data_IF_516281191220
#
_entry.id   IF_516281191220
#
_cell.length_a   1.000
_cell.length_b   1.000
_cell.length_c   1.000
_cell.angle_alpha   90.00
_cell.angle_beta   90.00
_cell.angle_gamma   90.00
#
_symmetry.space_group_name_H-M   'P 1'
#
loop_
_entity.id
_entity.type
_entity.pdbx_description
1 polymer ?
#
# COMPACT_ATOMS: atom_id res chain seq x y z
N UNK A 1 -6.34 35.54 36.06
CA UNK A 1 -6.30 33.52 36.17
C UNK A 1 -4.92 33.39 35.95
N UNK A 2 -4.80 32.45 36.93
CA UNK A 2 -3.55 31.36 36.85
C UNK A 2 -3.20 31.28 35.06
N UNK A 3 -2.31 31.63 34.79
CA UNK A 3 -1.57 30.89 33.24
C UNK A 3 -0.67 29.52 33.56
N UNK A 4 -1.85 28.69 32.76
CA UNK A 4 -1.35 27.25 33.17
C UNK A 4 0.19 27.13 32.70
N UNK A 5 0.93 26.54 33.52
CA UNK A 5 2.30 26.10 32.98
C UNK A 5 2.41 25.01 32.25
N UNK A 6 1.84 25.05 30.69
CA UNK A 6 2.10 23.87 29.92
C UNK A 6 3.59 22.83 30.37
N UNK A 7 4.78 23.93 30.27
CA UNK A 7 6.27 23.47 29.85
C UNK A 7 6.44 22.63 31.24
N UNK A 8 5.82 23.28 32.57
CA UNK A 8 6.02 22.39 33.80
C UNK A 8 4.86 20.79 33.46
N UNK A 9 3.49 21.04 33.52
CA UNK A 9 3.17 19.96 33.24
C UNK A 9 4.02 18.61 32.24
N UNK A 10 4.40 19.23 31.06
CA UNK A 10 4.92 18.41 30.23
C UNK A 10 5.87 17.51 31.21
N UNK A 11 6.90 18.68 31.84
CA UNK A 11 8.68 18.01 32.09
C UNK A 11 7.92 16.82 33.20
N UNK A 12 6.62 17.24 33.88
CA UNK A 12 6.26 16.12 35.08
C UNK A 12 4.92 15.30 34.86
N UNK A 13 4.81 15.39 33.69
CA UNK A 13 3.83 14.34 33.09
C UNK A 13 3.52 13.19 33.98
N UNK A 14 4.92 12.04 34.26
CA UNK A 14 4.45 11.25 34.88
C UNK A 14 3.78 11.45 36.08
N UNK A 15 3.58 12.17 37.16
CA UNK A 15 3.13 12.51 38.30
C UNK A 15 1.48 12.43 37.98
N UNK A 16 1.28 12.71 36.47
CA UNK A 16 -0.07 12.76 36.25
C UNK A 16 -1.26 12.13 35.19
N UNK A 17 -0.28 10.88 35.35
CA UNK A 17 -0.54 9.47 34.61
C UNK A 17 -2.23 8.68 35.07
N UNK A 18 -1.82 9.04 36.65
CA UNK A 18 -2.75 8.27 37.30
C UNK A 18 -3.31 9.56 37.66
N UNK A 19 -3.73 10.62 38.00
CA UNK A 19 -4.57 12.06 38.43
C UNK A 19 -5.31 12.11 37.71
N UNK A 20 -6.95 11.85 38.01
CA UNK A 20 -7.78 11.90 37.09
C UNK A 20 -8.55 13.30 37.48
N UNK A 21 -8.14 14.23 38.71
CA UNK A 21 -8.53 15.06 38.90
C UNK A 21 -8.06 16.17 37.89
N UNK A 22 -6.52 15.86 37.44
CA UNK A 22 -5.69 16.37 36.50
C UNK A 22 -6.28 16.71 35.04
N UNK A 23 -6.85 15.74 35.21
CA UNK A 23 -7.44 15.19 33.31
C UNK A 23 -8.78 16.06 33.19
N UNK A 24 -10.08 16.04 34.92
CA UNK A 24 -10.90 16.73 34.96
C UNK A 24 -10.94 18.52 34.60
N UNK A 25 -9.92 18.81 34.82
CA UNK A 25 -9.53 20.35 35.13
C UNK A 25 -8.65 20.63 34.10
N UNK A 26 -9.28 20.34 32.24
CA UNK A 26 -8.34 20.24 31.57
C UNK A 26 -9.35 20.33 30.28
N UNK A 27 -9.17 21.01 29.12
CA UNK A 27 -9.97 20.80 27.99
C UNK A 27 -8.78 20.70 27.09
N UNK A 28 -9.40 20.08 25.80
CA UNK A 28 -8.86 19.49 24.76
C UNK A 28 -7.40 20.37 24.35
N UNK A 29 -7.78 21.52 24.25
CA UNK A 29 -7.07 22.21 24.09
C UNK A 29 -5.58 22.29 24.96
N UNK A 30 -5.57 22.54 26.15
CA UNK A 30 -4.81 22.02 27.06
C UNK A 30 -4.42 20.88 26.84
N UNK A 31 -4.91 19.95 26.98
CA UNK A 31 -3.81 19.07 26.88
C UNK A 31 -3.30 18.66 25.61
N UNK A 32 -3.98 19.12 24.51
CA UNK A 32 -2.99 19.29 23.43
C UNK A 32 -1.29 19.68 23.08
N UNK A 33 -1.75 21.19 24.18
CA UNK A 33 -0.49 21.99 24.52
C UNK A 33 0.31 21.11 25.46
N UNK A 34 0.24 19.93 26.73
CA UNK A 34 0.91 19.60 27.39
C UNK A 34 1.65 18.96 26.42
N UNK A 35 1.01 17.74 25.48
CA UNK A 35 1.15 16.16 25.00
C UNK A 35 2.00 16.98 23.70
N UNK A 36 1.81 17.71 23.12
CA UNK A 36 3.34 18.26 21.99
C UNK A 36 4.64 18.77 23.05
N UNK A 37 4.44 18.91 23.87
CA UNK A 37 5.74 19.39 24.85
C UNK A 37 6.25 18.23 25.49
N UNK A 38 5.63 16.97 25.70
CA UNK A 38 6.37 15.77 26.24
C UNK A 38 6.35 14.98 25.27
N UNK A 39 7.42 13.80 25.39
CA UNK A 39 7.76 12.73 25.26
C UNK A 39 7.27 11.28 26.04
N UNK A 40 6.37 10.79 25.72
CA UNK A 40 5.83 10.22 26.58
C UNK A 40 6.49 8.12 26.49
N UNK A 41 6.80 7.77 27.02
CA UNK A 41 6.98 6.26 27.33
C UNK A 41 5.95 5.73 27.09
N UNK A 42 6.11 4.53 26.35
CA UNK A 42 4.55 3.43 26.16
C UNK A 42 3.79 3.33 27.16
N UNK A 43 4.09 3.45 28.49
CA UNK A 43 3.46 2.68 29.60
C UNK A 43 2.41 4.04 30.26
N UNK A 44 3.27 4.98 30.18
CA UNK A 44 3.09 6.37 30.33
C UNK A 44 1.44 6.85 29.52
N UNK A 45 2.03 6.90 28.01
CA UNK A 45 0.54 7.31 27.32
C UNK A 45 -0.51 6.11 27.42
N UNK A 46 -0.19 4.58 27.67
CA UNK A 46 -1.22 3.73 27.77
C UNK A 46 -2.15 4.31 29.33
N UNK A 47 -1.47 4.42 30.06
CA UNK A 47 -2.37 5.00 31.34
C UNK A 47 -2.93 6.08 31.16
N UNK A 48 -2.36 7.48 30.50
CA UNK A 48 -3.01 8.54 30.61
C UNK A 48 -3.96 8.73 29.68
N UNK A 49 -3.99 7.75 28.79
CA UNK A 49 -5.17 7.95 27.60
C UNK A 49 -6.10 7.12 28.13
N UNK A 50 -6.09 5.63 28.44
CA UNK A 50 -6.68 5.19 29.25
C UNK A 50 -7.83 6.08 30.15
N UNK A 51 -7.09 6.79 31.11
CA UNK A 51 -7.64 7.74 31.94
C UNK A 51 -8.39 8.70 31.15
N UNK A 52 -7.51 9.41 30.09
CA UNK A 52 -8.94 10.31 29.35
C UNK A 52 -9.67 9.73 28.83
N UNK A 53 -9.41 8.75 28.44
CA UNK A 53 -11.08 8.38 27.52
C UNK A 53 -12.49 8.41 28.51
N UNK A 54 -12.09 8.42 30.27
CA UNK A 54 -13.22 8.55 31.09
C UNK A 54 -14.07 9.88 30.58
N UNK A 55 -12.96 11.02 30.15
CA UNK A 55 -13.52 11.91 30.24
C UNK A 55 -13.89 12.73 28.94
N UNK A 56 -13.30 12.00 27.94
CA UNK A 56 -12.95 13.05 26.44
C UNK A 56 -13.69 11.72 25.40
N UNK A 57 -14.71 12.27 24.62
CA UNK A 57 -15.08 11.77 23.38
C UNK A 57 -13.56 11.10 22.34
N UNK A 58 -14.17 10.14 21.93
CA UNK A 58 -13.21 9.61 20.42
C UNK A 58 -12.91 10.59 19.53
N UNK A 59 -13.47 11.45 19.07
CA UNK A 59 -12.87 12.54 18.41
C UNK A 59 -12.10 13.50 19.20
N UNK A 60 -12.19 14.03 20.37
CA UNK A 60 -11.49 14.73 21.39
C UNK A 60 -10.19 14.00 21.93
N UNK A 61 -10.26 12.65 21.81
CA UNK A 61 -8.56 11.75 22.44
C UNK A 61 -8.00 11.57 20.87
N UNK A 62 -8.51 11.72 19.60
CA UNK A 62 -8.17 11.35 18.61
C UNK A 62 -7.11 13.06 17.64
N UNK A 63 -7.61 14.15 18.58
CA UNK A 63 -7.18 15.15 18.62
C UNK A 63 -6.05 15.95 19.43
N UNK A 64 -6.39 15.05 20.31
CA UNK A 64 -4.95 14.76 21.48
C UNK A 64 -3.87 14.38 20.84
N UNK A 65 -4.10 12.79 20.49
CA UNK A 65 -3.42 12.15 20.18
C UNK A 65 -2.36 12.27 18.44
N UNK A 66 -3.34 13.09 18.23
CA UNK A 66 -2.64 13.96 17.19
C UNK A 66 -1.17 14.81 17.41
N UNK A 67 -1.61 15.59 18.33
CA UNK A 67 -0.59 15.95 19.37
C UNK A 67 0.13 15.50 20.40
N UNK A 68 0.34 14.55 20.52
CA UNK A 68 1.26 13.39 21.03
C UNK A 68 2.65 12.85 20.79
N UNK A 69 3.63 12.92 21.16
CA UNK A 69 4.60 12.33 21.26
C UNK A 69 4.84 11.32 21.52
N UNK A 70 5.14 10.34 21.00
CA UNK A 70 5.35 8.50 21.73
C UNK A 70 6.79 8.11 21.35
N UNK A 71 7.42 7.50 22.64
CA UNK A 71 8.58 6.74 22.30
C UNK A 71 8.31 5.36 22.19
N UNK A 72 8.28 4.94 21.05
CA UNK A 72 7.58 3.33 20.58
C UNK A 72 9.30 2.69 20.69
N UNK A 73 9.29 1.95 21.49
CA UNK A 73 10.89 1.45 21.38
C UNK A 73 10.61 0.16 21.02
N UNK A 74 11.69 -0.86 20.68
CA UNK A 74 11.77 -1.95 18.99
C UNK A 74 11.29 -2.75 19.88
N UNK A 75 10.66 -2.88 20.69
CA UNK A 75 10.10 -4.27 21.32
C UNK A 75 8.27 -4.41 20.80
N UNK A 76 8.13 -5.41 19.71
CA UNK A 76 6.60 -5.55 20.14
C UNK A 76 5.56 -5.83 20.48
N UNK A 77 5.96 -5.85 21.92
CA UNK A 77 4.70 -6.26 22.96
C UNK A 77 4.31 -4.16 23.60
N UNK A 78 5.31 -3.89 22.92
CA UNK A 78 5.14 -2.15 23.37
C UNK A 78 4.35 -1.33 22.44
N UNK A 79 4.66 -1.81 20.89
CA UNK A 79 3.35 -1.99 19.56
C UNK A 79 2.13 -2.44 20.19
N UNK A 80 2.51 -3.83 20.56
CA UNK A 80 0.87 -3.76 20.51
C UNK A 80 -0.05 -3.25 21.60
N UNK A 81 0.78 -2.51 22.67
CA UNK A 81 -0.05 -2.18 23.91
C UNK A 81 -0.34 -0.68 23.46
N UNK A 82 0.21 -0.13 22.13
CA UNK A 82 -0.06 0.94 21.98
C UNK A 82 -1.43 0.51 20.77
N UNK A 83 -1.63 -0.05 19.85
CA UNK A 83 -2.58 -0.67 19.40
C UNK A 83 -3.36 -1.06 20.32
N UNK A 84 -3.87 -1.57 21.20
CA UNK A 84 -4.55 -2.21 21.74
C UNK A 84 -5.15 -1.12 22.73
N UNK A 85 -4.43 -0.49 23.26
CA UNK A 85 -5.01 1.27 23.71
C UNK A 85 -5.62 1.96 22.26
N UNK A 86 -5.13 2.29 21.22
CA UNK A 86 -6.09 2.46 20.25
C UNK A 86 -7.14 2.37 20.22
N UNK A 87 -7.36 0.72 20.21
CA UNK A 87 -8.31 -0.32 19.96
C UNK A 87 -9.66 0.17 20.88
N UNK A 88 -9.30 0.89 22.06
CA UNK A 88 -9.86 1.36 23.31
C UNK A 88 -9.87 2.74 23.39
N UNK A 89 -9.25 3.69 23.39
CA UNK A 89 -9.39 5.01 23.32
C UNK A 89 -10.55 5.65 21.95
N UNK A 90 -10.28 4.86 21.00
CA UNK A 90 -10.87 5.19 19.66
C UNK A 90 -12.37 4.44 19.52
N UNK A 91 -12.52 3.74 20.32
CA UNK A 91 -13.66 2.21 19.93
C UNK A 91 -13.72 1.86 18.43
N UNK A 92 -12.05 1.73 18.22
CA UNK A 92 -12.40 1.04 16.82
C UNK A 92 -11.77 0.12 16.85
N UNK A 93 -12.67 -1.47 16.52
CA UNK A 93 -11.83 -2.66 16.77
C UNK A 93 -11.30 -2.94 15.52
N UNK A 94 -10.99 -2.24 14.97
CA UNK A 94 -10.04 -2.52 13.53
C UNK A 94 -8.41 -2.45 14.36
N UNK A 95 -8.21 -1.51 15.17
CA UNK A 95 -6.63 -2.02 15.80
C UNK A 95 -6.23 -3.33 16.68
N UNK A 96 -7.83 -4.08 17.48
CA UNK A 96 -7.37 -5.49 18.10
C UNK A 96 -7.28 -6.19 17.26
N UNK A 97 -8.05 -6.11 15.99
CA UNK A 97 -7.60 -7.26 15.06
C UNK A 97 -6.13 -6.90 14.28
N UNK A 98 -5.73 -5.77 14.04
CA UNK A 98 -4.54 -5.59 13.88
C UNK A 98 -3.19 -6.06 15.05
N UNK A 99 -3.78 -5.99 16.07
CA UNK A 99 -2.69 -6.47 17.45
C UNK A 99 -2.88 -7.94 17.34
N UNK A 100 -4.14 -8.67 17.00
CA UNK A 100 -4.08 -10.26 16.78
C UNK A 100 -3.21 -10.68 15.82
N UNK A 101 -3.55 -10.31 14.64
CA UNK A 101 -2.67 -10.39 13.41
C UNK A 101 -0.77 -9.89 13.69
N UNK A 102 -0.71 -9.19 14.46
CA UNK A 102 0.76 -8.96 14.74
C UNK A 102 1.41 -10.31 15.57
N UNK A 103 0.26 -10.61 16.69
CA UNK A 103 0.49 -11.73 17.19
C UNK A 103 0.26 -13.02 16.72
N UNK A 104 -0.52 -13.20 16.04
CA UNK A 104 -0.11 -14.41 15.03
C UNK A 104 1.58 -14.32 14.10
N UNK A 105 1.90 -13.21 13.79
CA UNK A 105 3.07 -13.39 13.06
C UNK A 105 4.30 -13.29 14.06
N UNK A 106 3.83 -13.00 15.31
CA UNK A 106 5.43 -12.56 16.16
C UNK A 106 5.24 -14.40 17.06
N UNK A 107 4.61 -15.17 17.46
CA UNK A 107 4.21 -16.30 17.35
C UNK A 107 4.93 -17.11 16.09
N UNK A 108 4.65 -16.55 15.46
CA UNK A 108 5.24 -17.12 13.63
C UNK A 108 6.87 -17.17 13.69
N UNK A 109 7.98 -17.47 14.16
CA UNK A 109 9.11 -18.31 13.86
C UNK A 109 8.36 -19.57 13.42
N UNK A 110 7.60 -19.75 12.75
CA UNK A 110 6.93 -21.02 12.22
C UNK A 110 8.01 -22.04 11.85
N UNK A 111 8.57 -22.90 12.79
CA UNK A 111 9.57 -24.08 12.11
C UNK A 111 8.70 -24.70 10.87
N UNK A 112 9.71 -25.14 10.41
CA UNK A 112 9.34 -25.94 8.73
C UNK A 112 8.17 -27.03 9.21
N UNK A 113 7.86 -27.75 10.03
CA UNK A 113 7.35 -28.83 10.48
C UNK A 113 5.90 -27.84 10.76
N UNK A 114 6.10 -26.58 11.45
CA UNK A 114 4.32 -26.21 11.73
C UNK A 114 3.97 -25.53 10.12
N UNK A 115 4.71 -25.26 9.37
CA UNK A 115 3.99 -24.69 7.95
C UNK A 115 4.08 -25.50 7.17
N UNK A 116 4.38 -26.95 7.32
CA UNK A 116 3.95 -27.94 6.72
C UNK A 116 2.86 -28.35 6.82
N UNK A 117 2.82 -28.50 7.89
CA UNK A 117 1.32 -28.84 8.79
C UNK A 117 0.35 -27.77 8.42
N UNK A 118 0.21 -26.26 8.46
CA UNK A 118 -0.50 -25.73 8.06
C UNK A 118 -1.02 -25.73 6.79
N UNK A 119 0.11 -26.00 5.50
CA UNK A 119 0.01 -25.98 4.16
C UNK A 119 -1.26 -27.54 4.06
N UNK A 120 -0.62 -28.82 4.65
CA UNK A 120 -1.07 -30.16 4.50
C UNK A 120 -2.88 -29.47 5.20
N UNK A 121 -2.96 -28.94 5.66
CA UNK A 121 -4.89 -28.40 6.04
C UNK A 121 -5.37 -27.39 4.92
N UNK A 122 -4.38 -26.97 4.25
CA UNK A 122 -5.06 -26.21 3.81
C UNK A 122 -5.71 -27.01 2.32
N UNK A 123 -7.24 -26.38 1.85
CA UNK A 123 -7.80 -26.96 0.83
C UNK A 123 -7.41 -26.92 -0.40
N UNK A 124 -7.23 -27.84 -1.81
CA UNK A 124 -7.04 -27.62 -2.51
C UNK A 124 -7.68 -26.99 -3.74
N UNK A 125 -8.85 -26.59 -3.39
CA UNK A 125 -9.98 -26.47 -4.63
C UNK A 125 -9.93 -25.20 -5.11
N UNK A 126 -10.01 -24.25 -6.39
CA UNK A 126 -9.81 -23.44 -6.23
C UNK A 126 -10.56 -22.56 -6.00
N UNK A 127 -10.39 -21.42 -5.37
CA UNK A 127 -10.57 -20.55 -5.10
C UNK A 127 -9.92 -19.71 -4.44
N UNK A 128 -10.30 -17.88 -4.48
CA UNK A 128 -9.26 -16.60 -3.95
C UNK A 128 -8.84 -17.29 -2.50
N UNK A 129 -9.93 -17.75 -1.95
CA UNK A 129 -9.01 -17.91 -0.44
C UNK A 129 -8.04 -18.71 -0.04
N UNK A 130 -8.64 -20.03 -0.82
CA UNK A 130 -7.38 -21.23 -1.20
C UNK A 130 -6.15 -20.59 -1.29
N UNK A 131 -6.06 -20.16 -2.48
CA UNK A 131 -4.85 -19.00 -3.00
C UNK A 131 -4.08 -18.34 -1.93
N UNK A 132 -4.98 -16.99 -1.53
CA UNK A 132 -3.87 -16.31 -0.49
C UNK A 132 -3.82 -17.47 0.69
N UNK A 133 -4.41 -17.92 1.11
CA UNK A 133 -3.78 -19.25 2.21
C UNK A 133 -2.75 -19.53 1.94
N UNK A 134 -2.36 -20.57 1.10
CA UNK A 134 -1.22 -20.65 0.15
C UNK A 134 0.19 -20.14 -0.37
N UNK A 135 -0.65 -19.16 -0.66
CA UNK A 135 0.11 -17.57 -0.92
C UNK A 135 1.25 -17.60 0.30
N UNK A 136 0.56 -17.42 1.46
CA UNK A 136 0.94 -16.99 2.46
C UNK A 136 2.27 -17.91 3.31
N UNK A 137 1.22 -18.78 3.40
CA UNK A 137 2.10 -20.19 3.94
C UNK A 137 3.36 -20.06 3.27
N UNK A 138 3.85 -19.91 1.41
CA UNK A 138 4.76 -20.18 0.89
C UNK A 138 5.85 -18.61 0.66
N UNK A 139 5.23 -17.81 1.35
CA UNK A 139 5.57 -16.13 1.06
C UNK A 139 6.75 -16.24 2.02
N UNK A 140 6.12 -16.90 3.23
CA UNK A 140 6.93 -17.04 4.65
C UNK A 140 7.61 -18.03 4.88
N UNK A 141 7.60 -18.91 4.01
CA UNK A 141 8.54 -20.43 3.74
C UNK A 141 9.65 -19.85 2.81
N UNK A 142 9.32 -19.17 2.14
CA UNK A 142 10.52 -18.84 0.74
C UNK A 142 11.50 -17.33 1.50
N UNK A 143 10.60 -16.38 2.92
CA UNK A 143 11.06 -15.48 3.55
C UNK A 143 12.50 -16.08 4.30
N UNK A 144 12.03 -17.55 4.91
CA UNK A 144 12.85 -18.14 5.81
C UNK A 144 13.67 -18.95 5.34
N UNK A 145 13.62 -19.47 3.91
CA UNK A 145 14.83 -20.11 3.53
C UNK A 145 14.29 -21.73 3.55
N UNK A 146 12.81 -22.09 3.86
CA UNK A 146 12.59 -22.87 4.11
C UNK A 146 12.20 -24.33 2.44
N UNK A 147 13.03 -24.16 1.73
CA UNK A 147 12.48 -25.18 0.52
C UNK A 147 11.56 -26.07 0.51
N UNK A 148 11.89 -26.83 1.48
CA UNK A 148 10.90 -28.09 1.51
C UNK A 148 9.80 -27.62 1.34
N UNK A 149 9.28 -27.02 2.20
CA UNK A 149 7.52 -26.43 1.91
C UNK A 149 7.40 -25.93 0.87
N UNK A 150 8.15 -25.51 0.33
CA UNK A 150 7.83 -24.83 -1.36
C UNK A 150 7.94 -26.08 -2.35
N UNK A 151 9.02 -26.82 -2.26
CA UNK A 151 8.81 -28.14 -2.90
C UNK A 151 8.35 -29.00 -2.73
N UNK A 152 7.54 -28.76 -1.52
CA UNK A 152 6.20 -30.08 -1.16
C UNK A 152 4.99 -29.83 -1.86
N UNK A 153 4.57 -28.29 -1.99
CA UNK A 153 3.87 -27.61 -2.37
C UNK A 153 3.61 -27.51 -3.57
N UNK A 154 4.58 -27.58 -4.45
CA UNK A 154 4.71 -27.83 -6.22
C UNK A 154 4.54 -29.55 -6.64
N UNK A 155 5.20 -30.53 -5.43
CA UNK A 155 4.71 -31.55 -5.60
C UNK A 155 3.75 -32.23 -5.63
N UNK A 156 2.74 -31.70 -4.61
CA UNK A 156 1.40 -32.28 -4.53
C UNK A 156 0.35 -31.12 -5.21
N UNK A 157 0.51 -30.36 -5.46
CA UNK A 157 -0.04 -29.20 -6.54
C UNK A 157 -0.70 -28.10 -6.03
N UNK A 158 -0.42 -27.78 -4.60
CA UNK A 158 -0.72 -26.93 -3.85
C UNK A 158 0.03 -25.29 -4.90
N UNK A 159 0.69 -25.52 -5.71
CA UNK A 159 1.32 -24.20 -6.59
C UNK A 159 0.23 -23.87 -7.35
N UNK A 160 -0.49 -25.06 -7.77
CA UNK A 160 -1.25 -24.97 -9.24
C UNK A 160 -2.67 -24.69 -8.71
N UNK A 161 -3.15 -24.32 -7.94
CA UNK A 161 -4.80 -23.88 -6.83
C UNK A 161 -4.88 -22.43 -7.58
N UNK A 162 -5.59 -22.83 -8.22
CA UNK A 162 -6.17 -21.31 -8.58
C UNK A 162 -7.07 -20.34 -8.10
N UNK A 163 -7.20 -19.24 -8.59
CA UNK A 163 -8.13 -17.80 -7.77
C UNK A 163 -8.05 -16.88 -8.26
N UNK A 164 -9.30 -16.54 -8.44
CA UNK A 164 -9.32 -15.16 -9.65
C UNK A 164 -9.16 -13.42 -8.58
N UNK A 165 -7.77 -12.56 -9.18
CA UNK A 165 -7.26 -11.75 -8.38
C UNK A 165 -7.93 -10.40 -9.17
N UNK A 166 -9.03 -9.79 -8.67
CA UNK A 166 -9.26 -8.38 -8.82
C UNK A 166 -8.42 -7.30 -8.15
N UNK A 167 -7.59 -6.12 -9.20
CA UNK A 167 -7.40 -5.10 -9.14
C UNK A 167 -8.02 -3.95 -9.42
N UNK A 168 -8.24 -3.03 -8.72
CA UNK A 168 -8.66 -1.66 -9.19
C UNK A 168 -8.00 -0.30 -9.11
N UNK A 169 -8.75 0.45 -10.38
CA UNK A 169 -7.98 1.84 -10.13
C UNK A 169 -9.52 2.63 -10.07
N UNK A 170 -9.23 3.76 -10.21
CA UNK A 170 -10.50 5.09 -10.34
C UNK A 170 -11.45 4.28 -10.91
N UNK A 171 -10.82 3.71 -12.35
CA UNK A 171 -12.05 4.09 -13.50
C UNK A 171 -12.53 2.69 -13.75
N UNK A 172 -11.67 1.40 -13.50
CA UNK A 172 -11.72 0.44 -14.01
C UNK A 172 -11.43 -1.03 -12.48
N UNK A 173 -12.03 -2.31 -12.98
CA UNK A 173 -11.06 -3.10 -12.47
C UNK A 173 -10.55 -3.51 -13.68
N UNK A 174 -8.84 -4.30 -12.82
CA UNK A 174 -8.21 -5.05 -13.93
C UNK A 174 -8.36 -6.96 -13.08
N UNK A 175 -8.45 -8.17 -14.01
CA UNK A 175 -8.84 -9.11 -13.68
C UNK A 175 -7.90 -9.98 -13.94
N UNK A 176 -7.05 -10.91 -12.99
CA UNK A 176 -6.23 -11.57 -13.27
C UNK A 176 -7.25 -13.22 -12.90
N UNK A 177 -7.63 -14.04 -13.82
CA UNK A 177 -8.71 -14.97 -13.65
C UNK A 177 -7.36 -16.41 -13.65
N UNK A 178 -8.55 -16.95 -12.78
CA UNK A 178 -7.52 -18.63 -13.01
C UNK A 178 -5.79 -18.38 -12.30
N UNK A 179 -5.62 -17.28 -11.51
CA UNK A 179 -3.91 -17.26 -11.23
C UNK A 179 -3.76 -18.23 -10.31
N UNK A 180 -2.24 -18.66 -10.51
CA UNK A 180 -1.99 -19.83 -9.13
C UNK A 180 -1.10 -18.97 -8.51
N UNK A 181 -0.29 -19.66 -7.41
CA UNK A 181 0.30 -18.85 -6.53
C UNK A 181 1.78 -18.21 -7.35
N UNK A 182 2.34 -18.46 -8.48
CA UNK A 182 3.33 -17.53 -9.04
C UNK A 182 2.66 -16.08 -9.20
N UNK A 183 1.34 -16.41 -10.24
CA UNK A 183 1.13 -14.98 -10.47
C UNK A 183 0.38 -14.12 -9.42
N UNK A 184 -0.13 -15.19 -8.51
CA UNK A 184 -0.25 -14.25 -6.99
C UNK A 184 1.06 -14.00 -6.52
N UNK A 185 2.36 -14.51 -6.20
CA UNK A 185 3.33 -13.64 -5.32
C UNK A 185 3.56 -12.41 -6.91
N UNK A 186 3.96 -12.37 -7.93
CA UNK A 186 3.85 -11.49 -8.71
C UNK A 186 3.46 -10.13 -8.60
N UNK A 187 1.90 -10.37 -8.50
CA UNK A 187 1.12 -9.15 -8.36
C UNK A 187 1.30 -8.47 -7.09
N UNK A 188 1.92 -8.97 -5.77
CA UNK A 188 1.76 -8.68 -4.83
C UNK A 188 3.39 -8.10 -4.39
N UNK A 189 4.22 -8.30 -6.07
CA UNK A 189 5.48 -7.98 -5.87
C UNK A 189 6.28 -8.82 -4.77
N UNK A 190 6.04 -9.94 -4.49
CA UNK A 190 6.78 -10.93 -3.79
C UNK A 190 7.65 -11.67 -5.01
N UNK A 191 9.06 -11.05 -5.44
CA UNK A 191 9.89 -11.46 -5.63
C UNK A 191 10.85 -12.68 -5.12
N UNK A 192 11.00 -12.69 -4.02
CA UNK A 192 11.75 -14.14 -3.09
C UNK A 192 10.88 -15.06 -3.13
N UNK A 193 9.19 -14.81 -3.16
CA UNK A 193 8.56 -16.24 -3.08
C UNK A 193 8.77 -16.47 -5.13
N UNK A 194 8.88 -15.60 -5.85
CA UNK A 194 8.34 -15.95 -7.13
C UNK A 194 10.21 -17.12 -7.27
N UNK A 195 11.16 -16.14 -7.18
CA UNK A 195 12.76 -17.05 -7.21
C UNK A 195 12.79 -17.87 -6.45
N UNK A 196 12.01 -18.58 -5.28
CA UNK A 196 12.39 -19.97 -4.51
C UNK A 196 11.02 -20.82 -5.13
N UNK A 197 10.21 -20.16 -5.53
CA UNK A 197 9.08 -21.20 -6.34
C UNK A 197 10.36 -21.62 -7.72
N UNK A 198 10.98 -20.69 -8.70
CA UNK A 198 11.70 -20.88 -9.67
C UNK A 198 12.60 -22.37 -9.41
N UNK A 199 13.39 -21.87 -8.20
CA UNK A 199 14.46 -22.31 -7.92
C UNK A 199 14.64 -24.27 -7.49
N UNK A 200 12.99 -24.17 -6.52
CA UNK A 200 12.46 -25.57 -6.73
C UNK A 200 11.26 -26.36 -7.74
N UNK A 201 11.82 -25.65 -9.22
CA UNK A 201 11.33 -26.49 -9.98
C UNK A 201 9.93 -26.43 -10.36
N UNK A 202 9.13 -24.75 -10.28
CA UNK A 202 8.01 -24.81 -10.47
C UNK A 202 8.39 -23.89 -12.04
N UNK A 203 6.93 -24.26 -12.58
CA UNK A 203 7.20 -24.14 -14.12
C UNK A 203 7.09 -22.52 -14.36
N UNK A 204 7.92 -22.00 -14.54
CA UNK A 204 8.03 -20.18 -14.69
C UNK A 204 6.97 -19.65 -15.80
N UNK A 205 6.58 -20.67 -16.79
CA UNK A 205 5.56 -20.77 -18.04
C UNK A 205 4.06 -20.04 -17.84
N UNK A 206 3.78 -20.42 -16.68
CA UNK A 206 2.47 -19.97 -16.44
C UNK A 206 1.87 -18.92 -17.13
N UNK A 207 0.45 -19.02 -17.09
CA UNK A 207 -0.75 -18.15 -17.93
C UNK A 207 -1.80 -18.10 -17.63
N UNK A 208 -2.31 -17.10 -17.03
CA UNK A 208 -3.97 -16.80 -16.78
C UNK A 208 -4.52 -17.07 -17.77
N UNK A 209 -5.95 -17.54 -17.34
CA UNK A 209 -7.01 -17.48 -18.57
C UNK A 209 -6.87 -16.70 -19.62
N UNK A 210 -6.38 -15.45 -19.36
CA UNK A 210 -6.86 -14.69 -20.53
C UNK A 210 -5.72 -14.77 -20.99
N UNK A 211 -4.32 -14.84 -20.59
CA UNK A 211 -2.80 -15.17 -20.87
C UNK A 211 -1.99 -13.78 -20.54
N UNK A 212 -2.45 -13.70 -19.55
CA UNK A 212 -1.64 -12.75 -18.49
C UNK A 212 -0.21 -13.43 -18.07
N UNK A 213 0.53 -13.22 -17.79
CA UNK A 213 2.61 -13.72 -17.28
C UNK A 213 2.77 -13.49 -16.37
N UNK A 214 3.52 -13.77 -14.98
CA UNK A 214 4.47 -12.97 -14.25
C UNK A 214 4.71 -11.65 -14.56
N UNK A 215 4.94 -11.49 -15.86
CA UNK A 215 5.93 -10.03 -16.59
C UNK A 215 4.56 -9.09 -16.14
N UNK A 216 3.28 -9.29 -16.67
CA UNK A 216 2.40 -8.56 -17.08
C UNK A 216 1.89 -8.03 -15.21
N UNK A 217 1.85 -9.16 -14.17
CA UNK A 217 1.62 -9.24 -12.41
C UNK A 217 2.54 -8.34 -12.11
N UNK A 218 4.15 -8.07 -12.46
CA UNK A 218 4.59 -7.26 -11.83
C UNK A 218 4.63 -5.82 -11.97
N UNK A 219 4.42 -6.03 -13.66
CA UNK A 219 4.19 -4.47 -14.12
C UNK A 219 2.55 -3.68 -13.47
N UNK A 220 2.25 -4.60 -12.98
CA UNK A 220 1.04 -3.86 -12.45
C UNK A 220 1.63 -3.87 -11.23
N UNK A 221 2.08 -4.77 -10.16
CA UNK A 221 2.61 -4.50 -8.95
C UNK A 221 3.68 -3.42 -8.42
N UNK A 222 4.00 -2.77 -9.99
CA UNK A 222 5.01 -2.06 -9.55
C UNK A 222 6.47 -2.59 -9.10
N UNK A 223 6.93 -4.16 -9.31
CA UNK A 223 8.19 -4.09 -8.56
C UNK A 223 9.34 -4.40 -9.72
N UNK A 224 10.26 -3.32 -10.03
CA UNK A 224 11.24 -2.81 -10.83
C UNK A 224 12.10 -4.08 -10.85
N UNK A 225 12.58 -4.80 -10.15
CA UNK A 225 13.18 -5.91 -10.27
C UNK A 225 12.76 -7.43 -10.65
N UNK A 226 11.28 -7.23 -10.28
CA UNK A 226 10.61 -8.31 -10.86
C UNK A 226 10.25 -8.48 -11.98
N UNK A 227 10.35 -7.57 -12.80
CA UNK A 227 9.83 -6.95 -14.28
C UNK A 227 11.64 -7.39 -14.99
N UNK A 228 12.33 -7.10 -14.02
CA UNK A 228 13.75 -7.59 -15.16
C UNK A 228 14.07 -8.70 -15.14
N UNK A 229 13.40 -9.31 -13.57
CA UNK A 229 13.80 -10.88 -13.46
C UNK A 229 12.88 -11.56 -14.42
N UNK A 230 11.35 -11.24 -14.38
CA UNK A 230 10.91 -11.75 -15.39
C UNK A 230 10.60 -11.72 -17.15
N UNK A 231 11.47 -10.90 -17.72
CA UNK A 231 12.18 -10.51 -18.60
C UNK A 231 13.57 -11.60 -18.94
N UNK A 232 13.39 -12.43 -18.57
CA UNK A 232 14.45 -13.62 -18.85
C UNK A 232 13.26 -14.69 -19.17
N UNK A 233 12.56 -14.75 -18.85
CA UNK A 233 11.38 -15.78 -19.25
C UNK A 233 10.72 -15.37 -20.26
N UNK A 234 9.95 -14.22 -20.40
CA UNK A 234 9.29 -13.68 -21.44
C UNK A 234 9.50 -12.00 -22.02
N UNK A 235 8.93 -12.11 -23.41
CA UNK A 235 9.49 -10.98 -24.21
C UNK A 235 8.44 -9.93 -23.64
N UNK A 236 8.73 -8.61 -23.84
CA UNK A 236 8.71 -7.30 -23.24
C UNK A 236 7.51 -6.99 -23.60
N UNK A 237 7.26 -7.62 -24.79
CA UNK A 237 5.92 -7.32 -25.73
C UNK A 237 4.96 -8.50 -25.84
N UNK A 238 5.06 -9.50 -24.78
CA UNK A 238 4.22 -9.90 -24.91
C UNK A 238 2.84 -9.99 -24.66
N UNK A 239 1.87 -10.85 -25.08
CA UNK A 239 0.10 -10.15 -24.90
C UNK A 239 -0.51 -10.76 -24.45
N UNK A 240 -2.01 -10.48 -23.82
CA UNK A 240 -2.70 -11.05 -23.37
C UNK A 240 -3.97 -11.39 -24.05
N UNK A 241 -4.92 -12.36 -23.88
CA UNK A 241 -6.02 -12.24 -24.90
C UNK A 241 -6.76 -10.84 -25.41
N UNK A 242 -6.56 -10.02 -24.47
CA UNK A 242 -7.05 -8.69 -24.69
C UNK A 242 -6.18 -7.70 -25.28
N UNK A 243 -4.92 -8.22 -26.22
CA UNK A 243 -4.05 -7.83 -26.47
C UNK A 243 -3.38 -6.47 -25.92
N UNK A 244 -3.41 -6.47 -24.49
CA UNK A 244 -2.66 -5.64 -23.19
C UNK A 244 -0.99 -6.16 -22.79
N UNK A 245 -0.16 -5.53 -23.17
CA UNK A 245 1.22 -5.59 -22.95
C UNK A 245 1.36 -5.20 -21.54
N UNK A 246 2.81 -5.87 -20.62
CA UNK A 246 3.25 -5.31 -19.68
C UNK A 246 3.08 -4.47 -19.67
N UNK A 247 3.58 -3.24 -20.60
CA UNK A 247 4.14 -1.84 -20.62
C UNK A 247 2.62 -1.02 -20.72
N UNK A 248 1.75 -1.85 -20.99
CA UNK A 248 -0.26 -1.70 -20.62
C UNK A 248 -0.38 -1.47 -19.29
N UNK A 249 0.16 -2.85 -18.77
CA UNK A 249 -0.04 -2.99 -17.10
C UNK A 249 0.45 -2.21 -16.39
N UNK A 250 1.70 -1.66 -17.00
CA UNK A 250 2.43 -0.57 -16.19
C UNK A 250 1.73 0.53 -15.88
N UNK A 251 1.45 1.08 -17.23
CA UNK A 251 0.84 2.12 -17.06
C UNK A 251 -0.45 2.04 -16.41
N UNK A 252 -1.31 1.33 -16.51
CA UNK A 252 -2.48 1.23 -16.20
C UNK A 252 -2.75 1.32 -13.99
N UNK A 253 -1.72 1.07 -13.93
CA UNK A 253 -1.47 0.68 -12.64
C UNK A 253 -0.73 1.94 -12.23
N UNK A 254 -0.23 2.80 -13.13
CA UNK A 254 0.57 4.06 -12.78
C UNK A 254 2.03 3.52 -12.12
N UNK A 255 2.55 2.57 -12.67
CA UNK A 255 3.83 1.92 -12.07
C UNK A 255 4.93 2.82 -12.67
N UNK A 256 5.28 4.17 -12.30
CA UNK A 256 6.16 5.13 -12.81
C UNK A 256 7.86 4.55 -13.21
N UNK A 257 8.13 4.00 -12.22
CA UNK A 257 9.19 3.33 -12.48
C UNK A 257 9.69 2.00 -13.00
N UNK A 258 8.57 1.57 -13.32
CA UNK A 258 8.32 0.46 -14.43
C UNK A 258 8.40 1.00 -15.80
N UNK A 259 7.64 1.91 -15.92
CA UNK A 259 7.40 2.44 -17.04
C UNK A 259 8.23 3.67 -17.47
N UNK A 260 9.13 4.31 -16.39
CA UNK A 260 10.33 4.83 -17.14
C UNK A 260 11.61 3.77 -17.24
N UNK A 261 11.56 2.41 -17.08
CA UNK A 261 12.67 1.71 -17.51
C UNK A 261 12.38 0.83 -18.72
N UNK A 262 10.62 0.48 -18.72
CA UNK A 262 10.46 -0.05 -20.01
C UNK A 262 10.19 0.82 -21.46
N UNK A 263 9.81 2.12 -20.90
CA UNK A 263 10.23 2.79 -22.32
C UNK A 263 11.26 3.40 -23.10
N UNK A 264 12.59 3.49 -22.01
CA UNK A 264 13.41 3.47 -22.41
C UNK A 264 14.32 1.96 -23.02
N UNK A 265 13.83 1.42 -23.04
CA UNK A 265 14.47 -0.13 -23.71
C UNK A 265 13.91 -0.44 -25.45
N UNK A 266 14.51 -0.99 -26.30
CA UNK A 266 14.96 -0.08 -27.34
C UNK A 266 14.02 -1.54 -28.13
N UNK A 267 13.74 -2.74 -27.31
CA UNK A 267 13.09 -3.96 -28.03
C UNK A 267 11.28 -3.43 -27.56
N UNK A 268 11.07 -2.24 -26.75
CA UNK A 268 9.77 -2.18 -26.64
C UNK A 268 9.16 -1.37 -28.14
N UNK A 269 7.91 -2.13 -28.17
CA UNK A 269 6.81 -1.60 -29.23
C UNK A 269 5.94 -1.08 -28.69
N UNK A 270 5.69 0.15 -29.00
CA UNK A 270 4.92 1.00 -28.00
C UNK A 270 3.53 1.35 -29.14
N UNK A 271 3.96 0.21 -30.31
CA UNK A 271 2.36 0.30 -31.09
C UNK A 271 1.36 -0.55 -30.72
N UNK A 272 2.12 -1.39 -29.79
CA UNK A 272 0.71 -2.52 -29.50
C UNK A 272 -0.53 -2.00 -29.01
N UNK A 273 -1.90 -2.00 -29.36
CA UNK A 273 -2.93 -1.78 -28.83
C UNK A 273 -3.88 -2.84 -28.13
N UNK A 274 -3.84 -2.75 -26.92
CA UNK A 274 -4.93 -3.53 -26.45
C UNK A 274 -6.37 -3.29 -27.00
N UNK A 275 -7.48 -4.06 -26.82
CA UNK A 275 -8.90 -4.50 -27.23
C UNK A 275 -9.71 -3.24 -26.40
N UNK A 276 -9.05 -2.48 -25.38
CA UNK A 276 -9.70 -1.46 -24.60
C UNK A 276 -8.78 0.29 -25.79
N UNK A 277 -8.08 -0.10 -26.56
CA UNK A 277 -7.19 1.11 -27.45
C UNK A 277 -5.62 0.90 -26.67
N UNK A 278 -5.18 2.65 -26.88
CA UNK A 278 -3.65 2.28 -27.22
C UNK A 278 -3.18 2.35 -25.58
N UNK A 279 -2.33 2.47 -24.63
CA UNK A 279 -1.86 3.02 -23.48
C UNK A 279 -2.15 4.61 -23.41
N UNK A 280 -1.92 5.76 -24.50
CA UNK A 280 -2.45 6.51 -24.01
C UNK A 280 -4.26 6.96 -23.68
N UNK A 281 -4.87 6.22 -24.52
CA UNK A 281 -5.95 5.90 -24.18
C UNK A 281 -6.29 5.56 -22.83
N UNK A 282 -5.56 4.81 -22.36
CA UNK A 282 -5.91 4.14 -20.97
C UNK A 282 -5.70 5.49 -19.70
N UNK A 283 -4.56 6.60 -20.27
CA UNK A 283 -3.79 7.51 -19.65
C UNK A 283 -5.22 8.59 -19.42
N UNK A 284 -5.74 9.09 -21.02
CA UNK A 284 -6.76 9.74 -21.12
C UNK A 284 -7.80 9.47 -19.91
N UNK A 285 -8.35 7.87 -20.27
CA UNK A 285 -9.37 7.68 -19.31
C UNK A 285 -9.37 7.67 -17.59
N UNK A 286 -7.85 7.16 -17.08
CA UNK A 286 -7.83 7.63 -15.87
C UNK A 286 -7.64 9.04 -15.60
N UNK A 287 -7.13 9.99 -16.17
CA UNK A 287 -7.24 11.52 -15.62
C UNK A 287 -8.79 12.10 -15.87
N UNK A 288 -9.30 11.59 -17.02
CA UNK A 288 -11.30 12.13 -17.22
C UNK A 288 -11.96 11.50 -15.64
N UNK A 289 -11.35 10.22 -14.78
CA UNK A 289 -11.71 9.80 -13.95
C UNK A 289 -11.68 10.67 -12.59
N UNK A 290 -10.63 10.63 -12.56
CA UNK A 290 -9.84 11.91 -11.78
C UNK A 290 -10.65 13.35 -12.01
N UNK A 291 -10.65 13.52 -12.71
CA UNK A 291 -11.94 15.01 -13.01
C UNK A 291 -13.11 15.14 -12.62
N UNK A 292 -13.47 13.52 -13.24
CA UNK A 292 -14.99 13.47 -12.23
C UNK A 292 -14.85 13.24 -10.75
N UNK A 293 -13.80 12.68 -10.32
CA UNK A 293 -14.15 12.75 -8.55
C UNK A 293 -13.86 13.77 -8.24
N UNK A 294 -13.27 14.85 -9.16
CA UNK A 294 -12.44 15.91 -8.42
C UNK A 294 -13.68 16.74 -8.33
N UNK A 295 -14.94 17.14 -9.38
CA UNK A 295 -15.76 17.73 -9.78
C UNK A 295 -16.63 17.31 -8.46
N UNK A 296 -17.06 15.80 -8.28
CA UNK A 296 -18.15 15.20 -7.28
C UNK A 296 -17.72 15.77 -5.74
N UNK A 297 -16.22 15.65 -5.30
CA UNK A 297 -16.27 16.46 -4.48
C UNK A 297 -16.07 17.95 -3.77
N UNK A 298 -15.70 18.97 -4.99
CA UNK A 298 -16.14 20.59 -5.40
C UNK A 298 -17.51 20.50 -5.15
N UNK A 299 -18.79 19.63 -5.69
CA UNK A 299 -19.93 19.43 -5.69
C UNK A 299 -20.39 19.97 -3.47
N UNK A 300 -19.71 19.04 -2.73
CA UNK A 300 -19.90 19.08 -1.70
C UNK A 300 -19.13 20.41 -0.69
N UNK A 301 -18.58 21.30 -1.50
CA UNK A 301 -18.40 22.67 -0.38
C UNK A 301 -17.16 22.33 -0.20
N UNK A 302 -16.30 21.58 -0.69
CA UNK A 302 -14.42 21.68 -0.98
C UNK A 302 -14.41 22.93 -1.65
N UNK A 303 -13.68 24.08 -1.36
CA UNK A 303 -12.93 25.25 -2.39
C UNK A 303 -12.32 24.44 -3.30
N UNK A 304 -12.78 24.15 -4.72
CA UNK A 304 -12.25 23.56 -5.82
C UNK A 304 -11.74 24.65 -6.42
N UNK A 305 -10.36 24.44 -6.74
CA UNK A 305 -9.57 25.81 -7.88
C UNK A 305 -10.20 25.99 -9.26
N UNK A 306 -10.24 27.24 -9.68
CA UNK A 306 -10.83 26.85 -10.93
C UNK A 306 -10.31 26.29 -11.73
N UNK A 307 -10.63 25.47 -12.49
CA UNK A 307 -10.05 24.57 -13.59
C UNK A 307 -11.08 25.01 -15.00
N UNK A 308 -10.24 25.85 -15.94
CA UNK A 308 -10.60 26.65 -17.19
C UNK A 308 -10.23 25.25 -17.84
N UNK A 309 -11.16 24.61 -18.64
CA UNK A 309 -10.79 23.74 -19.74
C UNK A 309 -9.73 23.34 -20.48
N UNK A 310 -9.21 22.28 -20.03
CA UNK A 310 -8.52 21.21 -21.03
C UNK A 310 -8.72 20.40 -22.17
N UNK A 311 -7.30 20.96 -23.32
CA UNK A 311 -7.97 20.10 -24.58
C UNK A 311 -6.17 19.94 -24.25
N UNK A 312 -5.99 18.44 -24.45
CA UNK A 312 -4.65 18.21 -24.19
C UNK A 312 -4.46 17.48 -25.70
N UNK A 313 -3.79 18.19 -26.19
CA UNK A 313 -3.32 18.44 -27.56
C UNK A 313 -1.80 17.71 -27.63
N UNK A 314 -1.78 16.60 -27.88
CA UNK A 314 -0.21 15.25 -27.65
C UNK A 314 0.33 15.37 -28.85
N UNK A 315 -0.17 15.65 -30.06
CA UNK A 315 0.54 15.66 -31.34
C UNK A 315 1.65 16.92 -31.66
N UNK A 316 1.40 18.03 -31.46
CA UNK A 316 1.66 18.88 -31.07
C UNK A 316 3.22 19.10 -30.56
N UNK A 317 3.84 18.12 -30.05
CA UNK A 317 5.43 18.58 -29.45
C UNK A 317 5.35 19.72 -28.36
N UNK A 318 3.86 20.04 -28.12
CA UNK A 318 3.78 21.14 -26.99
C UNK A 318 3.06 20.68 -25.70
N UNK A 319 4.42 21.11 -24.89
CA UNK A 319 4.45 20.69 -23.47
C UNK A 319 2.35 21.12 -22.82
N UNK A 320 1.54 19.90 -22.78
CA UNK A 320 0.25 20.52 -21.92
C UNK A 320 0.54 21.18 -20.92
N UNK A 321 1.39 21.04 -19.94
CA UNK A 321 1.63 21.89 -18.95
C UNK A 321 2.16 23.13 -18.85
N UNK A 322 2.44 23.49 -20.35
CA UNK A 322 3.17 25.14 -20.73
C UNK A 322 2.54 25.98 -20.45
N UNK A 323 0.82 25.67 -20.49
CA UNK A 323 -0.51 26.95 -20.54
C UNK A 323 -0.44 26.93 -18.56
N UNK A 324 -0.10 26.01 -18.04
CA UNK A 324 -0.11 25.37 -16.61
C UNK A 324 0.91 26.84 -16.12
N UNK A 325 2.27 26.65 -16.47
CA UNK A 325 3.33 27.70 -15.90
C UNK A 325 3.12 28.78 -16.89
N UNK A 326 2.14 29.21 -17.74
CA UNK A 326 2.37 30.90 -17.96
C UNK A 326 1.29 31.41 -17.44
N UNK A 327 0.20 31.15 -16.67
CA UNK A 327 -0.80 31.90 -16.08
C UNK A 327 -0.25 31.30 -14.26
N UNK A 328 -0.19 32.52 -13.66
CA UNK A 328 -0.06 32.22 -12.29
C UNK A 328 -1.32 31.76 -11.60
N UNK A 329 -1.55 30.50 -11.67
CA UNK A 329 -2.43 29.65 -11.04
C UNK A 329 -2.17 28.97 -9.55
N UNK A 330 -0.56 29.08 -9.36
CA UNK A 330 -0.47 28.88 -7.94
C UNK A 330 0.62 29.60 -7.36
N UNK A 331 -0.58 30.33 -6.51
CA UNK A 331 0.27 31.32 -5.48
C UNK A 331 0.98 29.80 -4.40
N UNK A 332 1.82 29.60 -4.17
CA UNK A 332 2.28 28.98 -2.89
C UNK A 332 3.10 29.77 -1.96
N UNK A 333 2.32 30.51 -1.07
CA UNK A 333 3.29 30.67 -0.60
C UNK A 333 4.31 30.71 0.59
N UNK A 334 5.01 29.59 0.22
CA UNK A 334 6.26 28.89 0.15
C UNK A 334 7.58 28.35 -0.30
N UNK A 335 7.46 29.46 -1.41
CA UNK A 335 8.25 29.91 -2.11
C UNK A 335 9.48 28.31 -2.66
N UNK A 336 8.78 27.35 -2.94
CA UNK A 336 9.60 26.04 -3.78
C UNK A 336 8.48 25.71 -4.26
N UNK A 337 9.07 25.96 -5.45
CA UNK A 337 8.63 25.34 -6.59
C UNK A 337 8.91 23.65 -6.69
N UNK A 338 7.62 22.55 -6.62
CA UNK A 338 7.80 21.29 -6.65
C UNK A 338 8.33 20.50 -7.71
N UNK A 339 8.22 21.48 -8.69
CA UNK A 339 8.82 20.91 -10.07
C UNK A 339 10.16 21.64 -10.58
N UNK A 340 11.14 22.54 -9.56
CA UNK A 340 12.16 22.83 -9.78
C UNK A 340 13.29 21.62 -9.94
N UNK A 341 13.04 20.25 -9.67
CA UNK A 341 13.86 19.44 -9.75
C UNK A 341 13.56 18.69 -11.20
N UNK A 342 12.61 19.16 -11.70
CA UNK A 342 12.47 18.66 -13.04
C UNK A 342 13.52 19.39 -14.34
N UNK A 343 14.16 20.42 -13.64
CA UNK A 343 14.70 21.46 -14.61
C UNK A 343 16.30 20.82 -15.24
N UNK A 344 16.57 19.77 -14.27
CA UNK A 344 18.39 19.56 -14.65
C UNK A 344 18.17 17.83 -15.66
N UNK A 345 17.89 18.18 -16.92
CA UNK A 345 18.26 17.06 -17.82
C UNK A 345 17.23 16.81 -19.32
N UNK A 346 16.96 18.08 -19.92
CA UNK A 346 16.74 17.86 -21.04
C UNK A 346 18.17 18.36 -21.92
#
# INVERSE_FOLDING_TARGET
>A
MSTIDYSYYAKHIKTYCNDEEFVELRTVDEMCQIMQRTKLPVSQFVDLFLMMKKHFNPIELFQILQSTKLNIGSNLKDIQKVIICLSCVLDAKIFSKLSDSIDLYSKNSASEPKLMNVLKKCPMTDSLDNLNSIYKILSLAAEKGQENVIKYAINTGYADVNGDIILRNIESTYELFQSNVLIKAASEGDLNLVKALERNGAAMGYRTEYGECILHAFCLSGNLEGVKYALNFFDVNDVSVASKTPFFCAVWASQLHVIDFLIKRRDLDKGIKAVSGSVLDSVISQIRGYIKLAEKIGKKGMKTPVYRKYVFNWDSGIDPFSSLRKKHVFNWDSGIDPFSSFKKKY
#
